data_IF_778205769338
#
_entry.id   IF_778205769338
#
_cell.length_a   1.000
_cell.length_b   1.000
_cell.length_c   1.000
_cell.angle_alpha   90.00
_cell.angle_beta   90.00
_cell.angle_gamma   90.00
#
_symmetry.space_group_name_H-M   'P 1'
#
loop_
_entity.id
_entity.type
_entity.pdbx_description
1 polymer ?
#
# COMPACT_ATOMS: atom_id res chain seq x y z
N UNK A 1 17.15 30.24 13.86
CA UNK A 1 17.45 29.09 12.80
C UNK A 1 17.69 27.62 12.73
N UNK A 2 17.07 26.60 12.90
CA UNK A 2 16.69 25.19 13.16
C UNK A 2 16.98 24.36 12.63
N UNK A 3 18.69 23.67 12.81
CA UNK A 3 19.28 22.48 11.67
C UNK A 3 18.80 20.98 11.50
N UNK A 4 17.57 21.03 10.57
CA UNK A 4 17.20 19.82 10.36
C UNK A 4 17.84 18.76 10.45
N UNK A 5 17.98 17.77 11.16
CA UNK A 5 18.96 16.80 11.14
C UNK A 5 19.01 15.70 9.88
N UNK A 6 19.28 14.76 9.01
CA UNK A 6 19.09 14.05 8.36
C UNK A 6 18.67 12.81 8.82
N UNK A 7 17.56 12.55 8.68
CA UNK A 7 17.44 11.07 9.20
C UNK A 7 17.51 9.66 8.03
N UNK A 8 19.04 9.31 8.12
CA UNK A 8 19.15 8.07 6.83
C UNK A 8 17.50 7.03 7.78
N UNK A 9 16.34 6.81 6.53
CA UNK A 9 15.78 5.47 6.74
C UNK A 9 16.15 4.70 6.95
N UNK A 10 16.30 3.90 7.69
CA UNK A 10 17.03 2.13 7.23
C UNK A 10 15.80 1.38 7.29
N UNK A 11 15.62 1.09 6.14
CA UNK A 11 14.60 -0.17 6.09
C UNK A 11 15.07 -1.25 6.55
N UNK A 12 14.64 -2.04 7.74
CA UNK A 12 15.43 -2.79 8.14
C UNK A 12 14.06 -4.54 7.66
N UNK A 13 14.69 -5.23 6.76
CA UNK A 13 14.33 -6.31 5.96
C UNK A 13 14.86 -7.42 6.51
N UNK A 14 14.35 -8.33 8.18
CA UNK A 14 14.17 -9.40 8.05
C UNK A 14 14.50 -10.83 6.73
N UNK A 15 15.46 -10.88 6.47
CA UNK A 15 15.85 -11.91 5.27
C UNK A 15 16.10 -13.33 5.55
N UNK A 16 15.49 -14.29 4.91
CA UNK A 16 16.04 -15.63 5.44
C UNK A 16 17.46 -16.22 5.44
N UNK A 17 18.36 -15.36 4.41
CA UNK A 17 19.72 -15.89 4.42
C UNK A 17 20.51 -15.52 4.88
N UNK A 18 19.77 -13.58 5.60
CA UNK A 18 20.86 -13.00 6.74
C UNK A 18 20.67 -13.56 8.09
N UNK A 19 19.43 -14.14 7.96
CA UNK A 19 19.32 -15.05 9.61
C UNK A 19 19.82 -16.16 9.74
N UNK A 20 20.03 -16.98 8.29
CA UNK A 20 20.74 -18.42 8.74
C UNK A 20 22.04 -18.15 8.99
N UNK A 21 22.95 -17.10 8.15
CA UNK A 21 24.35 -16.70 8.52
C UNK A 21 24.69 -15.96 9.42
N UNK A 22 24.12 -15.65 10.36
CA UNK A 22 24.17 -14.72 11.76
C UNK A 22 23.32 -16.08 13.12
N UNK A 23 22.69 -16.70 13.11
CA UNK A 23 22.74 -17.78 13.66
C UNK A 23 23.65 -18.82 13.51
N UNK A 24 24.45 -19.44 14.90
CA UNK A 24 25.55 -20.21 15.11
C UNK A 24 24.78 -21.30 14.78
N UNK A 25 25.77 -22.41 13.82
CA UNK A 25 26.05 -23.16 12.92
C UNK A 25 25.21 -24.61 14.11
N UNK A 26 25.43 -24.25 14.94
CA UNK A 26 25.43 -26.01 16.36
C UNK A 26 23.93 -25.51 16.50
N UNK A 27 23.46 -24.45 16.89
CA UNK A 27 21.68 -24.05 16.72
C UNK A 27 21.36 -24.51 15.80
N UNK A 28 21.37 -23.71 14.45
CA UNK A 28 20.58 -24.57 13.34
C UNK A 28 20.83 -26.24 13.49
N UNK A 29 21.85 -26.80 13.50
CA UNK A 29 22.26 -28.57 13.13
C UNK A 29 21.44 -28.92 14.14
N UNK A 30 21.42 -28.33 15.89
CA UNK A 30 20.43 -28.57 17.00
C UNK A 30 19.05 -28.67 16.43
N UNK A 31 18.28 -28.12 15.69
CA UNK A 31 17.30 -27.31 15.72
C UNK A 31 16.51 -28.60 14.76
N UNK A 32 17.01 -28.29 13.07
CA UNK A 32 16.59 -29.05 12.29
C UNK A 32 17.51 -30.12 12.17
N UNK A 33 17.89 -31.04 13.01
CA UNK A 33 18.19 -32.87 13.47
C UNK A 33 18.99 -33.04 12.06
N UNK A 34 19.77 -32.35 11.31
CA UNK A 34 20.76 -32.88 10.27
C UNK A 34 22.31 -32.74 10.69
N UNK A 35 23.21 -32.97 9.61
CA UNK A 35 24.54 -33.17 9.69
C UNK A 35 24.84 -31.60 9.75
N UNK A 36 26.00 -30.69 10.60
CA UNK A 36 26.76 -29.88 10.07
C UNK A 36 27.12 -29.88 8.53
N UNK A 37 27.41 -30.29 7.70
CA UNK A 37 27.68 -30.07 6.18
C UNK A 37 26.39 -29.97 5.19
N UNK A 38 25.03 -30.02 5.84
CA UNK A 38 23.89 -29.77 5.27
C UNK A 38 24.42 -27.58 5.05
N UNK A 39 24.34 -27.66 6.08
CA UNK A 39 25.21 -25.77 6.45
C UNK A 39 26.55 -25.59 6.00
N UNK A 40 27.04 -25.80 5.07
CA UNK A 40 28.92 -25.27 4.66
C UNK A 40 28.51 -24.41 3.70
N UNK A 41 27.16 -24.43 2.97
CA UNK A 41 26.84 -23.65 1.66
C UNK A 41 26.23 -22.85 1.77
N UNK A 42 25.85 -21.94 2.94
CA UNK A 42 25.14 -20.67 3.53
C UNK A 42 25.99 -19.47 2.81
N UNK A 43 25.44 -18.61 2.23
CA UNK A 43 25.80 -17.71 1.89
C UNK A 43 26.16 -16.64 2.70
N UNK A 44 27.12 -16.22 3.12
CA UNK A 44 27.79 -14.88 4.03
C UNK A 44 27.27 -14.01 4.45
N UNK A 45 26.05 -13.51 3.02
CA UNK A 45 25.27 -12.18 2.66
C UNK A 45 24.30 -12.59 2.60
N UNK A 46 23.38 -11.49 2.74
CA UNK A 46 21.83 -11.26 2.12
C UNK A 46 21.64 -11.70 0.80
N UNK A 47 20.59 -12.24 0.61
CA UNK A 47 20.10 -12.47 -0.97
C UNK A 47 18.70 -12.01 -1.09
N UNK A 48 18.57 -11.11 -1.87
CA UNK A 48 17.35 -10.64 -1.92
C UNK A 48 16.30 -10.69 -3.34
N UNK A 49 16.80 -10.52 -4.42
CA UNK A 49 16.22 -10.99 -5.57
C UNK A 49 17.25 -11.49 -6.31
N UNK A 50 16.58 -12.52 -7.03
CA UNK A 50 17.83 -14.01 -7.72
C UNK A 50 16.75 -13.89 -8.68
N UNK A 51 17.94 -14.16 -9.58
CA UNK A 51 16.54 -15.56 -11.01
C UNK A 51 16.93 -16.48 -10.71
N UNK A 52 15.68 -16.63 -11.21
CA UNK A 52 15.39 -18.31 -10.90
C UNK A 52 15.01 -18.94 -12.59
N UNK A 53 14.54 -19.70 -12.44
CA UNK A 53 14.04 -20.25 -13.74
C UNK A 53 12.69 -20.53 -13.70
N UNK A 54 12.07 -20.11 -15.14
CA UNK A 54 9.91 -19.97 -14.40
C UNK A 54 9.65 -21.76 -14.22
N UNK A 55 8.65 -21.23 -12.83
CA UNK A 55 8.44 -22.83 -12.83
C UNK A 55 7.08 -22.61 -14.22
N UNK A 56 7.59 -24.53 -14.43
CA UNK A 56 6.63 -24.90 -15.28
C UNK A 56 5.10 -25.98 -15.32
N UNK A 57 5.33 -26.15 -13.74
CA UNK A 57 4.08 -26.77 -13.26
C UNK A 57 2.70 -25.51 -12.52
N UNK A 58 1.69 -26.01 -12.28
CA UNK A 58 0.82 -25.67 -11.94
C UNK A 58 0.75 -25.08 -10.58
N UNK A 59 0.08 -24.02 -9.89
CA UNK A 59 0.24 -23.68 -8.29
C UNK A 59 -0.13 -24.85 -7.70
N UNK A 60 -1.64 -25.18 -8.05
CA UNK A 60 -1.87 -26.70 -7.53
C UNK A 60 -1.60 -28.00 -7.94
N UNK A 61 -0.15 -28.08 -8.66
CA UNK A 61 0.67 -29.32 -8.38
C UNK A 61 1.73 -28.88 -7.34
N UNK A 62 1.65 -27.85 -6.94
CA UNK A 62 3.64 -27.70 -6.25
C UNK A 62 3.00 -26.88 -5.10
N UNK A 63 1.75 -27.06 -4.35
CA UNK A 63 1.38 -26.44 -3.38
C UNK A 63 1.73 -27.28 -2.16
N UNK A 64 2.04 -26.84 -0.96
CA UNK A 64 2.65 -27.67 0.19
C UNK A 64 1.45 -27.80 0.72
N UNK A 65 1.16 -29.51 1.06
CA UNK A 65 0.25 -29.67 1.74
C UNK A 65 0.57 -29.96 3.08
N UNK A 66 -0.71 -29.27 4.03
CA UNK A 66 -0.54 -28.89 5.63
C UNK A 66 -1.27 -29.92 6.35
N UNK A 67 -0.84 -30.50 7.52
CA UNK A 67 -1.90 -31.15 8.44
C UNK A 67 -2.93 -29.98 9.52
N UNK A 68 -2.30 -28.57 8.90
CA UNK A 68 -2.92 -27.63 9.40
C UNK A 68 -4.52 -27.32 8.70
N UNK A 69 -4.17 -27.95 7.32
CA UNK A 69 -5.25 -27.26 6.50
C UNK A 69 -4.98 -26.07 5.53
N UNK A 70 -6.16 -25.80 4.74
CA UNK A 70 -5.45 -24.40 4.04
C UNK A 70 -5.89 -22.60 4.99
N UNK A 71 -5.58 -21.70 4.39
CA UNK A 71 -5.91 -20.67 4.90
C UNK A 71 -7.25 -19.94 4.75
N UNK A 72 -8.19 -19.83 5.58
CA UNK A 72 -9.84 -19.88 4.89
C UNK A 72 -9.84 -18.42 4.23
N UNK A 73 -8.88 -17.58 3.87
CA UNK A 73 -9.55 -16.24 3.20
C UNK A 73 -8.02 -15.79 2.33
N UNK A 74 -7.93 -15.87 1.06
CA UNK A 74 -7.03 -15.89 0.10
C UNK A 74 -5.72 -14.31 0.64
N UNK A 75 -4.62 -14.73 0.39
CA UNK A 75 -3.76 -12.80 0.46
C UNK A 75 -3.75 -12.07 -1.15
N UNK A 76 -4.53 -12.93 -1.88
CA UNK A 76 -4.77 -12.25 -3.44
C UNK A 76 -6.32 -11.37 -3.41
N UNK A 77 -5.95 -10.06 -3.93
CA UNK A 77 -7.27 -9.89 -4.86
C UNK A 77 -7.43 -9.33 -6.09
N UNK A 78 -8.18 -9.67 -7.03
CA UNK A 78 -8.37 -9.12 -8.20
C UNK A 78 -8.72 -7.76 -8.29
N UNK A 79 -8.36 -6.69 -7.99
CA UNK A 79 -8.59 -5.18 -8.06
C UNK A 79 -8.80 -4.78 -9.10
N UNK A 80 -8.23 -5.25 -10.18
CA UNK A 80 -8.48 -4.73 -11.80
C UNK A 80 -10.39 -5.32 -12.16
N UNK A 81 -10.42 -6.37 -11.63
CA UNK A 81 -12.07 -6.67 -11.73
C UNK A 81 -13.25 -6.64 -10.60
N UNK A 82 -12.40 -5.00 -9.60
CA UNK A 82 -13.65 -4.41 -9.11
C UNK A 82 -14.07 -3.28 -9.81
N UNK A 83 -15.37 -2.97 -9.65
CA UNK A 83 -15.57 -1.35 -9.73
C UNK A 83 -14.71 -0.35 -9.70
N UNK A 84 -14.06 0.59 -10.13
CA UNK A 84 -13.03 2.04 -10.12
C UNK A 84 -14.09 2.97 -9.43
N UNK A 85 -13.68 3.44 -8.51
CA UNK A 85 -14.09 4.88 -7.51
C UNK A 85 -13.59 5.73 -8.53
N UNK A 86 -14.43 6.72 -9.20
CA UNK A 86 -13.86 7.77 -10.01
C UNK A 86 -13.28 9.25 -9.17
N UNK A 87 -12.12 9.38 -9.41
CA UNK A 87 -10.95 10.55 -8.42
C UNK A 87 -9.95 10.60 -9.44
N UNK A 88 -9.99 12.44 -9.75
CA UNK A 88 -9.00 12.23 -11.15
C UNK A 88 -7.70 12.90 -11.19
N UNK A 89 -7.28 13.55 -9.63
CA UNK A 89 -6.17 14.02 -9.42
C UNK A 89 -4.67 14.40 -10.50
N UNK A 90 -4.03 15.69 -10.39
CA UNK A 90 -3.10 16.13 -11.19
C UNK A 90 -1.66 15.42 -10.54
N UNK A 91 -1.00 15.03 -11.61
CA UNK A 91 0.19 15.19 -11.43
C UNK A 91 1.05 15.48 -13.22
N UNK A 92 1.98 16.53 -13.14
CA UNK A 92 2.77 16.72 -14.56
C UNK A 92 3.48 15.29 -15.48
N UNK A 93 3.86 14.36 -14.40
CA UNK A 93 4.72 13.53 -14.15
C UNK A 93 4.38 12.35 -14.04
N UNK A 94 3.80 11.27 -14.45
CA UNK A 94 3.96 9.91 -14.49
C UNK A 94 3.42 9.19 -13.06
N UNK A 95 4.42 9.20 -12.14
CA UNK A 95 4.53 8.93 -10.93
C UNK A 95 4.42 10.02 -9.71
N UNK A 96 3.54 10.04 -8.51
CA UNK A 96 3.52 11.07 -7.84
C UNK A 96 3.26 10.22 -6.25
N UNK A 97 3.48 10.20 -5.44
CA UNK A 97 3.12 10.31 -4.23
C UNK A 97 2.86 10.97 -3.41
N UNK A 98 1.47 11.11 -2.91
CA UNK A 98 0.88 12.57 -1.78
C UNK A 98 0.15 11.76 -0.50
N UNK A 99 0.18 12.90 0.52
CA UNK A 99 -0.38 12.39 1.56
C UNK A 99 -1.38 13.38 1.94
N UNK A 100 -2.39 13.12 2.57
CA UNK A 100 -3.01 14.06 3.05
C UNK A 100 -3.67 13.56 4.59
N UNK A 101 -3.47 14.40 5.38
CA UNK A 101 -3.84 14.12 6.80
C UNK A 101 -4.74 13.75 6.95
N UNK A 102 -5.37 12.99 7.75
CA UNK A 102 -6.79 12.85 8.59
C UNK A 102 -7.62 13.89 8.71
N UNK A 103 -8.63 13.73 8.32
CA UNK A 103 -9.75 14.83 8.33
C UNK A 103 -9.83 16.32 7.44
N UNK A 104 -8.41 16.22 6.10
CA UNK A 104 -8.23 17.27 5.46
C UNK A 104 -9.37 17.12 4.29
N UNK A 105 -9.97 17.71 4.17
CA UNK A 105 -10.69 17.73 2.68
C UNK A 105 -9.72 18.15 1.48
N UNK A 106 -9.97 17.47 0.40
CA UNK A 106 -9.45 16.76 -1.03
C UNK A 106 -9.80 16.78 -1.91
N UNK A 107 -9.21 17.69 -2.84
CA UNK A 107 -9.66 18.09 -4.01
C UNK A 107 -8.87 16.30 -5.30
N UNK A 108 -9.78 16.00 -6.61
CA UNK A 108 -9.09 14.96 -7.64
C UNK A 108 -9.11 15.22 -8.52
N UNK A 109 -8.76 16.36 -9.50
CA UNK A 109 -8.96 16.94 -10.67
C UNK A 109 -7.96 16.38 -11.84
N UNK A 110 -8.87 16.04 -12.48
CA UNK A 110 -7.89 15.73 -14.05
C UNK A 110 -7.61 16.82 -15.10
N UNK A 111 -6.39 17.12 -14.96
CA UNK A 111 -5.46 17.98 -15.97
C UNK A 111 -5.39 17.69 -17.16
N UNK A 112 -5.47 16.41 -17.64
CA UNK A 112 -5.05 15.54 -19.30
C UNK A 112 -5.68 14.78 -19.94
N UNK A 113 -5.55 14.48 -20.90
CA UNK A 113 -6.61 14.02 -22.39
C UNK A 113 -6.30 12.15 -21.76
N UNK A 114 -5.73 11.83 -20.98
CA UNK A 114 -5.89 10.36 -20.65
C UNK A 114 -6.80 10.38 -19.37
N UNK A 115 -7.55 8.75 -19.52
CA UNK A 115 -7.31 8.59 -18.43
C UNK A 115 -6.90 8.12 -17.04
N UNK A 116 -6.86 8.83 -16.24
CA UNK A 116 -6.45 8.67 -14.96
C UNK A 116 -7.01 7.87 -13.91
N UNK A 117 -5.78 6.50 -13.35
CA UNK A 117 -5.99 5.61 -12.33
C UNK A 117 -4.85 5.99 -11.19
N UNK A 118 -5.66 5.63 -10.10
CA UNK A 118 -4.74 5.84 -8.92
C UNK A 118 -5.37 5.12 -7.66
N UNK A 119 -4.51 5.11 -6.70
CA UNK A 119 -5.25 4.29 -5.93
C UNK A 119 -5.26 5.17 -4.33
N UNK A 120 -6.35 4.97 -3.73
CA UNK A 120 -6.51 5.84 -2.41
C UNK A 120 -5.74 4.74 -1.14
N UNK A 121 -4.92 4.54 -0.82
CA UNK A 121 -4.19 3.45 0.62
C UNK A 121 -4.38 4.04 1.77
N UNK A 122 -4.86 3.80 2.67
CA UNK A 122 -5.85 3.84 3.88
C UNK A 122 -5.37 2.62 5.50
N UNK A 123 -4.36 3.34 6.14
CA UNK A 123 -4.39 2.77 7.40
C UNK A 123 -5.23 2.62 8.20
N UNK A 124 -6.93 1.64 7.51
CA UNK A 124 -7.53 1.34 8.17
C UNK A 124 -8.42 -0.39 7.64
N UNK A 125 -8.85 -0.56 8.27
CA UNK A 125 -9.99 -1.64 7.94
C UNK A 125 -11.50 -1.49 7.02
N UNK A 126 -11.49 -0.01 7.10
CA UNK A 126 -12.86 0.08 6.57
C UNK A 126 -12.52 1.42 5.85
N UNK A 127 -13.19 1.66 4.04
CA UNK A 127 -13.24 2.45 3.30
C UNK A 127 -14.52 3.22 3.73
N UNK A 128 -14.58 4.68 4.27
CA UNK A 128 -15.49 5.73 4.39
C UNK A 128 -14.95 6.93 3.49
N UNK A 129 -16.29 7.61 3.23
CA UNK A 129 -16.20 9.21 2.80
C UNK A 129 -17.11 10.10 2.88
N UNK A 130 -16.86 11.11 2.52
CA UNK A 130 -18.20 12.12 2.94
C UNK A 130 -17.89 13.30 1.70
N UNK A 131 -18.96 13.27 1.10
CA UNK A 131 -19.14 13.90 -0.50
C UNK A 131 -19.62 15.10 0.47
N UNK A 132 -18.97 16.11 0.32
CA UNK A 132 -19.52 17.76 0.40
C UNK A 132 -20.76 18.18 -0.27
N UNK A 133 -21.21 17.35 -1.91
CA UNK A 133 -22.02 17.54 -2.28
C UNK A 133 -23.65 16.94 -1.84
N UNK A 134 -23.28 16.09 -1.16
CA UNK A 134 -23.99 15.01 -0.36
C UNK A 134 -24.11 15.62 0.78
N UNK A 135 -23.64 16.05 1.62
CA UNK A 135 -23.66 17.08 2.90
C UNK A 135 -24.12 18.45 2.66
N UNK A 136 -23.57 19.12 1.62
CA UNK A 136 -24.50 20.11 1.70
C UNK A 136 -26.17 20.14 1.17
N UNK A 137 -26.64 18.95 -0.13
CA UNK A 137 -27.81 18.49 -0.21
C UNK A 137 -28.82 17.90 1.08
N UNK A 138 -28.30 17.42 1.69
CA UNK A 138 -28.61 17.19 3.14
C UNK A 138 -29.07 18.56 4.31
N UNK A 139 -28.17 20.14 4.33
CA UNK A 139 -28.48 20.68 5.15
C UNK A 139 -29.64 21.50 4.43
N UNK A 140 -30.23 22.40 5.79
CA UNK A 140 -30.82 23.39 5.53
C UNK A 140 -30.31 24.51 5.05
N UNK A 141 -31.57 24.74 3.80
CA UNK A 141 -31.20 26.42 3.10
C UNK A 141 -30.68 27.69 3.78
N UNK A 142 -32.02 27.45 5.41
CA UNK A 142 -30.94 28.56 6.24
C UNK A 142 -29.65 28.53 6.71
N UNK A 143 -29.17 27.39 6.98
CA UNK A 143 -27.60 27.28 7.54
C UNK A 143 -26.58 27.19 5.85
N UNK A 144 -27.23 27.40 5.09
CA UNK A 144 -26.37 27.34 3.89
C UNK A 144 -25.96 28.77 3.58
N UNK A 145 -26.86 29.39 3.87
CA UNK A 145 -26.63 30.82 3.55
C UNK A 145 -26.10 31.80 4.98
N UNK A 146 -26.28 31.17 5.82
CA UNK A 146 -24.98 31.73 7.17
C UNK A 146 -23.87 31.20 6.84
N UNK A 147 -23.49 30.13 6.41
CA UNK A 147 -22.09 29.70 6.23
C UNK A 147 -21.26 30.34 4.67
N UNK A 148 -22.28 31.61 3.56
CA UNK A 148 -21.13 31.29 2.43
C UNK A 148 -20.28 32.18 3.00
N UNK A 149 -20.17 33.10 4.21
CA UNK A 149 -18.71 33.48 4.02
C UNK A 149 -18.16 33.12 4.77
N UNK A 150 -17.38 31.48 4.29
CA UNK A 150 -16.19 30.85 3.96
C UNK A 150 -15.79 29.90 2.88
N UNK A 151 -16.17 30.93 1.80
CA UNK A 151 -16.24 30.41 0.68
C UNK A 151 -15.09 30.96 0.05
N UNK A 152 -13.72 29.99 -0.62
CA UNK A 152 -12.66 30.68 -0.86
C UNK A 152 -13.38 31.71 -2.22
N UNK A 153 -12.70 33.29 -2.45
CA UNK A 153 -13.42 33.82 -3.47
C UNK A 153 -12.70 33.37 -4.88
N UNK A 154 -13.54 33.04 -5.96
CA UNK A 154 -13.30 32.45 -6.98
C UNK A 154 -13.81 31.24 -7.17
N UNK A 155 -14.11 30.29 -6.15
CA UNK A 155 -14.42 29.25 -6.24
C UNK A 155 -16.23 29.24 -6.51
N UNK A 156 -16.68 28.37 -7.44
CA UNK A 156 -18.40 28.85 -7.50
C UNK A 156 -19.11 27.10 -7.27
N UNK A 157 -20.29 26.96 -6.45
CA UNK A 157 -20.39 25.81 -6.20
C UNK A 157 -21.01 24.99 -7.13
N UNK A 158 -21.14 25.61 -8.70
CA UNK A 158 -20.66 24.70 -9.59
C UNK A 158 -19.98 24.14 -10.50
N UNK A 159 -18.86 24.00 -9.82
CA UNK A 159 -17.40 23.85 -9.75
C UNK A 159 -17.03 22.60 -9.43
N UNK A 160 -18.36 22.16 -8.55
CA UNK A 160 -18.35 20.52 -7.49
C UNK A 160 -19.72 19.68 -8.56
N UNK A 161 -20.16 20.33 -9.39
CA UNK A 161 -21.16 19.39 -10.23
C UNK A 161 -20.74 18.62 -11.30
#
# INVERSE_FOLDING_TARGET
>A
MKRQRSSTIHLAKALLTDWIAHVPKEVLVKKDRVNASAFDHIPDRQLWMLSSAVPTQGVDETNPVSPAGTVPLPYTFAASKSPALTGIRHSPNGHSSCYVPSTFGHYVEKVGNTTLKYFGIFNSNIYEDISLNQWLALTPDMVKASQHAIFIPGVQLTDFI
#
